data_IF_708526622561
#
_entry.id   IF_708526622561
#
_cell.length_a   1.000
_cell.length_b   1.000
_cell.length_c   1.000
_cell.angle_alpha   90.00
_cell.angle_beta   90.00
_cell.angle_gamma   90.00
#
_symmetry.space_group_name_H-M   'P 1'
#
loop_
_entity.id
_entity.type
_entity.pdbx_description
1 polymer ?
#
# COMPACT_ATOMS: atom_id res chain seq x y z
N UNK A 1 33.09 2.11 10.15
CA UNK A 1 31.59 2.07 9.40
C UNK A 1 30.71 1.14 10.36
N UNK A 2 29.87 1.41 11.33
CA UNK A 2 29.25 0.85 11.95
C UNK A 2 28.38 0.36 10.68
N UNK A 3 28.41 -1.19 10.83
CA UNK A 3 27.42 -2.03 9.83
C UNK A 3 25.54 -2.11 10.44
N UNK A 4 25.41 -0.75 10.14
CA UNK A 4 23.78 -0.42 10.68
C UNK A 4 22.92 -1.78 9.20
N UNK A 5 22.26 -2.05 9.98
CA UNK A 5 21.93 -3.23 8.58
C UNK A 5 20.58 -4.21 9.34
N UNK A 6 19.45 -4.39 8.59
CA UNK A 6 18.48 -5.14 8.74
C UNK A 6 18.25 -6.49 8.25
N UNK A 7 18.26 -8.02 9.10
CA UNK A 7 18.73 -9.27 8.40
C UNK A 7 17.13 -9.04 8.23
N UNK A 8 16.34 -9.89 7.45
CA UNK A 8 15.37 -10.69 7.47
C UNK A 8 15.37 -12.37 7.63
N UNK A 9 14.67 -12.64 8.91
CA UNK A 9 15.00 -13.49 9.41
C UNK A 9 13.36 -14.67 8.24
N UNK A 10 12.64 -14.34 8.20
CA UNK A 10 11.12 -14.57 7.62
C UNK A 10 10.50 -13.51 6.53
N UNK A 11 10.66 -13.28 5.53
CA UNK A 11 9.92 -12.16 4.79
C UNK A 11 8.06 -12.43 4.19
N UNK A 12 7.71 -13.37 4.98
CA UNK A 12 6.08 -13.93 4.85
C UNK A 12 6.16 -13.97 3.57
N UNK A 13 4.71 -13.36 3.30
CA UNK A 13 3.70 -13.55 2.09
C UNK A 13 4.37 -12.51 1.09
N UNK A 14 4.34 -11.45 1.10
CA UNK A 14 5.22 -10.50 0.78
C UNK A 14 5.20 -9.42 1.69
N UNK A 15 6.56 -8.91 1.26
CA UNK A 15 7.11 -8.07 1.95
C UNK A 15 8.28 -6.89 1.17
N UNK A 16 7.91 -5.86 1.44
CA UNK A 16 8.68 -5.03 -0.05
C UNK A 16 9.20 -3.76 1.01
N UNK A 17 9.99 -2.69 0.50
CA UNK A 17 11.09 -1.41 0.44
C UNK A 17 9.93 -0.69 0.09
N UNK A 18 9.42 0.49 1.09
CA UNK A 18 8.21 1.28 0.44
C UNK A 18 8.61 3.08 1.31
N UNK A 19 8.81 3.86 0.23
CA UNK A 19 8.21 5.23 0.96
C UNK A 19 7.23 5.18 -0.18
N UNK A 20 7.53 7.21 -0.29
CA UNK A 20 6.37 8.09 -1.13
C UNK A 20 6.57 7.53 -2.44
N UNK A 21 6.95 6.85 -3.21
CA UNK A 21 7.53 6.56 -4.64
C UNK A 21 8.07 7.59 -5.75
N UNK A 22 8.09 7.15 -6.76
CA UNK A 22 8.25 8.09 -7.90
C UNK A 22 7.75 8.65 -8.73
N UNK A 23 6.97 10.16 -7.77
CA UNK A 23 6.18 10.87 -9.33
C UNK A 23 6.90 11.75 -10.32
N UNK A 24 6.27 11.39 -11.19
CA UNK A 24 7.04 12.56 -12.32
C UNK A 24 7.19 11.56 -13.65
N UNK A 25 7.61 10.52 -13.38
CA UNK A 25 8.10 9.61 -14.52
C UNK A 25 7.26 9.06 -15.23
N UNK A 26 6.00 9.32 -15.26
CA UNK A 26 4.90 8.72 -15.93
C UNK A 26 5.29 8.73 -18.13
N UNK A 27 5.58 9.89 -18.01
CA UNK A 27 6.35 10.19 -19.67
C UNK A 27 7.55 9.20 -20.15
N UNK A 28 7.90 8.70 -19.34
CA UNK A 28 8.79 7.09 -19.46
C UNK A 28 8.47 5.70 -19.53
N UNK A 29 7.30 6.04 -18.91
CA UNK A 29 6.22 4.72 -18.74
C UNK A 29 6.41 3.88 -17.19
N UNK A 30 7.15 4.56 -15.97
CA UNK A 30 7.43 4.52 -15.23
C UNK A 30 6.06 4.43 -13.88
N UNK A 31 5.72 3.74 -13.61
CA UNK A 31 4.53 3.86 -12.35
C UNK A 31 5.41 4.35 -11.39
N UNK A 32 3.99 5.46 -10.44
CA UNK A 32 4.33 6.26 -9.11
C UNK A 32 5.05 5.05 -8.22
N UNK A 33 4.11 4.06 -8.34
CA UNK A 33 5.07 3.15 -6.69
C UNK A 33 4.48 3.86 -5.28
N UNK A 34 5.53 2.96 -4.18
CA UNK A 34 5.26 4.06 -3.18
C UNK A 34 4.16 3.14 -2.01
N UNK A 35 4.18 3.49 -0.70
CA UNK A 35 3.22 2.88 0.09
C UNK A 35 1.80 2.97 -0.04
N UNK A 36 0.88 1.75 -0.45
CA UNK A 36 -0.40 1.89 -0.69
C UNK A 36 -0.92 2.61 0.45
N UNK A 37 -0.80 2.38 2.08
CA UNK A 37 -1.13 3.17 2.86
C UNK A 37 -0.28 4.17 3.42
N UNK A 38 -0.05 5.17 2.86
CA UNK A 38 0.77 6.58 2.81
C UNK A 38 0.81 7.06 4.66
N UNK A 39 -0.27 6.96 4.63
CA UNK A 39 -0.56 7.68 6.43
C UNK A 39 0.14 7.28 7.35
N UNK A 40 -0.29 5.28 7.01
CA UNK A 40 0.42 4.65 7.54
C UNK A 40 1.82 4.44 8.04
N UNK A 41 2.16 4.34 6.76
CA UNK A 41 3.84 4.47 6.58
C UNK A 41 4.62 5.64 7.43
N UNK A 42 3.83 6.79 6.90
CA UNK A 42 4.19 7.93 7.93
C UNK A 42 4.33 8.36 8.90
N UNK A 43 3.11 7.36 9.70
CA UNK A 43 3.11 7.38 11.00
C UNK A 43 3.90 6.41 11.87
N UNK A 44 4.28 5.57 10.95
CA UNK A 44 5.23 4.12 11.27
C UNK A 44 6.41 5.27 11.73
N UNK A 45 7.01 5.92 10.28
CA UNK A 45 8.26 7.01 10.81
C UNK A 45 8.47 7.81 11.62
N UNK A 46 7.27 8.52 11.68
CA UNK A 46 7.11 9.44 12.92
C UNK A 46 7.16 8.95 14.15
N UNK A 47 6.80 8.20 14.36
CA UNK A 47 7.39 7.13 15.85
C UNK A 47 8.51 6.39 16.03
N UNK A 48 9.28 6.30 14.84
CA UNK A 48 10.74 5.60 15.12
C UNK A 48 11.47 6.79 15.05
N UNK A 49 10.98 8.41 14.80
CA UNK A 49 11.79 9.01 15.13
C UNK A 49 12.70 9.63 13.43
N UNK A 50 11.90 9.06 12.24
CA UNK A 50 12.52 9.44 11.12
C UNK A 50 11.37 10.68 10.28
N UNK A 51 12.24 10.81 8.81
CA UNK A 51 11.53 12.07 8.40
C UNK A 51 10.25 11.24 7.75
N UNK A 52 9.24 11.67 7.59
CA UNK A 52 7.62 10.62 7.22
C UNK A 52 8.03 10.04 6.09
N UNK A 53 8.94 10.39 5.44
CA UNK A 53 9.03 9.89 3.84
C UNK A 53 9.83 8.93 4.06
N UNK A 54 10.96 8.49 4.44
CA UNK A 54 11.76 7.47 5.05
C UNK A 54 11.65 6.33 4.53
N UNK A 55 12.35 5.70 3.35
CA UNK A 55 11.55 3.91 3.27
C UNK A 55 11.38 3.15 4.63
N UNK A 56 10.22 2.01 4.27
CA UNK A 56 9.74 1.30 5.40
C UNK A 56 9.68 -0.14 4.92
N UNK A 57 9.34 -0.83 5.43
CA UNK A 57 8.80 -1.99 5.44
C UNK A 57 7.57 -2.33 5.24
N UNK A 58 6.35 -2.46 4.18
CA UNK A 58 5.19 -2.63 3.90
C UNK A 58 5.06 -4.32 3.85
N UNK A 59 4.45 -4.88 5.10
CA UNK A 59 4.56 -6.38 4.38
C UNK A 59 2.97 -6.89 4.88
N UNK A 60 2.67 -7.94 3.78
CA UNK A 60 1.06 -8.60 3.72
C UNK A 60 0.87 -9.63 4.60
N UNK A 61 -0.48 -9.38 5.09
CA UNK A 61 -1.17 -10.39 5.85
C UNK A 61 -0.07 -11.01 6.90
N UNK A 62 0.56 -11.76 6.56
CA UNK A 62 0.81 -13.30 7.74
C UNK A 62 2.23 -11.93 8.22
N UNK A 63 2.73 -10.95 8.00
CA UNK A 63 3.70 -9.94 8.56
C UNK A 63 5.27 -10.78 7.92
N UNK A 64 6.28 -10.38 9.08
CA UNK A 64 7.38 -10.71 8.57
C UNK A 64 8.34 -10.78 9.96
N UNK A 65 9.85 -11.05 10.13
CA UNK A 65 10.50 -11.40 11.06
C UNK A 65 11.66 -10.70 10.31
N UNK A 66 12.65 -10.02 11.49
CA UNK A 66 13.51 -9.29 11.11
C UNK A 66 14.44 -9.07 12.30
N UNK A 67 15.94 -8.83 12.25
CA UNK A 67 16.77 -9.28 13.45
C UNK A 67 17.65 -7.54 12.64
N UNK A 68 17.95 -6.71 13.52
CA UNK A 68 18.65 -5.72 13.73
C UNK A 68 20.00 -6.13 14.12
N UNK A 69 21.31 -5.92 13.05
CA UNK A 69 22.50 -5.94 13.47
C UNK A 69 23.12 -4.66 14.58
N UNK A 70 22.27 -3.46 14.82
CA UNK A 70 22.88 -2.42 15.85
C UNK A 70 21.23 -2.66 16.98
N UNK A 71 21.43 -1.86 18.26
CA UNK A 71 20.27 -1.72 18.42
C UNK A 71 19.84 -0.36 18.00
N UNK A 72 18.27 -0.80 17.39
CA UNK A 72 17.18 0.23 16.85
C UNK A 72 16.19 0.60 17.41
N UNK A 73 15.58 1.85 17.56
CA UNK A 73 13.89 1.99 17.72
C UNK A 73 13.21 1.53 16.67
N UNK A 74 11.72 0.60 16.60
CA UNK A 74 10.94 0.31 15.49
C UNK A 74 9.93 0.90 15.82
N UNK A 75 8.56 1.43 14.83
CA UNK A 75 7.53 1.25 14.89
C UNK A 75 6.96 0.61 14.15
N UNK A 76 5.81 -0.09 14.26
CA UNK A 76 4.60 -1.04 13.27
C UNK A 76 3.23 -0.38 13.75
N UNK A 77 2.76 -0.46 12.61
CA UNK A 77 1.54 0.73 12.00
C UNK A 77 0.35 0.21 11.09
N UNK A 78 -0.31 0.55 10.70
CA UNK A 78 -1.43 -0.05 9.38
C UNK A 78 -2.04 -0.92 9.89
N UNK A 79 -2.49 -2.63 9.36
CA UNK A 79 -3.30 -3.32 9.72
C UNK A 79 -2.30 -3.54 11.32
N UNK A 80 -3.75 -3.96 12.21
CA UNK A 80 -3.71 -4.24 13.58
C UNK A 80 -2.65 -5.61 13.90
N UNK A 81 -1.67 -6.02 14.62
CA UNK A 81 -1.19 -7.07 14.48
C UNK A 81 -0.55 -7.54 15.80
N UNK A 82 -0.33 -9.12 16.20
CA UNK A 82 0.51 -8.62 17.15
C UNK A 82 1.94 -9.04 17.05
N UNK A 83 2.61 -8.06 17.44
CA UNK A 83 4.07 -7.81 17.41
C UNK A 83 4.80 -8.10 18.99
N UNK A 84 5.99 -8.98 18.78
CA UNK A 84 6.68 -9.51 19.69
C UNK A 84 8.48 -9.49 19.16
N UNK A 85 9.07 -9.14 20.69
CA UNK A 85 10.41 -9.11 20.39
C UNK A 85 11.27 -10.23 21.24
N UNK A 86 11.89 -11.45 20.51
CA UNK A 86 12.35 -12.56 21.19
C UNK A 86 10.84 -13.30 21.76
N UNK A 87 9.73 -13.66 21.09
CA UNK A 87 8.96 -13.83 21.42
C UNK A 87 7.98 -13.25 22.69
N UNK A 88 8.86 -11.92 23.17
CA UNK A 88 8.28 -11.67 24.07
C UNK A 88 7.04 -9.90 23.54
N UNK A 89 5.68 -10.16 24.12
CA UNK A 89 4.94 -9.02 23.27
C UNK A 89 5.45 -7.85 23.68
N UNK A 90 5.07 -6.72 22.62
CA UNK A 90 5.42 -5.64 22.62
C UNK A 90 4.37 -4.40 21.66
N UNK A 91 4.41 -2.91 22.00
CA UNK A 91 3.31 -2.73 21.61
C UNK A 91 3.50 -1.80 20.41
N UNK A 92 2.38 -2.39 19.41
CA UNK A 92 1.77 -1.95 18.48
C UNK A 92 1.22 -0.77 17.76
N UNK A 93 1.84 0.20 17.42
CA UNK A 93 1.43 1.72 17.37
C UNK A 93 2.30 2.48 18.13
N UNK A 94 3.53 2.17 18.72
CA UNK A 94 4.16 2.73 19.51
C UNK A 94 5.47 2.45 18.96
N UNK A 95 6.56 3.41 19.78
CA UNK A 95 8.13 2.93 19.31
C UNK A 95 8.40 2.15 20.41
N UNK A 96 9.13 1.16 19.95
CA UNK A 96 9.60 -0.40 20.41
C UNK A 96 11.38 -0.25 19.90
N UNK A 97 12.15 -0.33 21.29
CA UNK A 97 13.61 -0.32 21.21
C UNK A 97 14.17 -2.01 21.00
N UNK A 98 14.73 -2.46 19.93
CA UNK A 98 15.48 -3.50 19.78
C UNK A 98 16.95 -3.98 19.85
N UNK A 99 17.19 -4.53 20.83
CA UNK A 99 18.85 -4.75 20.74
C UNK A 99 18.87 -5.24 19.21
N UNK A 100 20.74 -5.40 19.17
CA UNK A 100 21.29 -5.33 18.19
C UNK A 100 21.81 -7.44 18.57
N UNK A 101 20.51 -8.22 17.46
CA UNK A 101 20.72 -9.66 17.54
C UNK A 101 19.25 -10.02 17.76
N UNK A 102 18.54 -9.49 18.73
CA UNK A 102 17.03 -9.79 18.77
C UNK A 102 15.92 -9.94 17.45
N UNK A 103 15.25 -10.82 17.60
CA UNK A 103 14.11 -10.97 16.32
C UNK A 103 13.00 -10.21 16.72
N UNK A 104 12.82 -9.15 16.15
CA UNK A 104 11.61 -8.56 16.23
C UNK A 104 10.25 -9.42 15.41
N UNK A 105 9.53 -9.82 15.34
CA UNK A 105 8.29 -10.41 14.75
C UNK A 105 6.99 -9.87 14.97
N UNK A 106 6.54 -9.27 13.27
CA UNK A 106 5.22 -9.03 12.79
C UNK A 106 4.54 -10.25 12.22
N UNK A 107 3.57 -10.07 13.29
CA UNK A 107 2.54 -11.64 13.15
C UNK A 107 1.21 -11.13 11.84
N UNK A 108 0.84 -12.20 11.86
CA UNK A 108 -0.62 -12.13 10.81
C UNK A 108 -1.51 -10.63 11.29
N UNK A 109 -2.18 -10.26 10.33
CA UNK A 109 -3.04 -9.12 10.30
C UNK A 109 -4.52 -9.58 11.35
N UNK A 110 -4.82 -8.97 12.23
CA UNK A 110 -6.04 -9.31 12.55
C UNK A 110 -7.45 -8.82 12.02
N UNK A 111 -7.12 -7.73 11.53
CA UNK A 111 -8.05 -6.92 11.20
C UNK A 111 -7.08 -6.44 9.38
N UNK A 112 -7.58 -5.99 8.45
CA UNK A 112 -6.67 -5.28 7.31
C UNK A 112 -6.07 -6.03 6.57
N UNK A 113 -4.82 -5.67 5.78
CA UNK A 113 -3.94 -6.22 5.03
C UNK A 113 -2.78 -5.92 5.17
N UNK A 114 -2.16 -4.54 5.24
CA UNK A 114 -0.55 -4.00 5.28
C UNK A 114 -0.46 -3.75 6.65
N UNK A 115 0.72 -3.79 7.22
CA UNK A 115 1.25 -3.41 8.15
C UNK A 115 2.50 -3.16 7.30
N UNK A 116 3.35 -2.14 8.38
CA UNK A 116 4.22 -0.99 7.58
C UNK A 116 5.16 -1.04 9.51
N UNK A 117 6.69 -1.13 8.89
CA UNK A 117 7.48 -1.51 9.91
C UNK A 117 8.58 -0.33 9.60
N UNK A 118 8.93 1.08 10.51
CA UNK A 118 9.77 1.64 10.20
C UNK A 118 11.02 1.38 11.60
N UNK A 119 12.01 1.80 10.66
CA UNK A 119 13.19 1.51 11.53
C UNK A 119 14.12 2.97 11.90
N UNK A 120 14.56 2.94 13.04
CA UNK A 120 15.22 4.47 13.05
C UNK A 120 16.42 4.42 12.02
N UNK A 121 16.44 5.42 11.37
CA UNK A 121 17.39 5.97 9.90
C UNK A 121 17.00 5.40 8.82
N UNK A 122 15.48 5.18 8.59
CA UNK A 122 14.93 4.36 7.22
C UNK A 122 15.86 3.39 7.02
N UNK A 123 15.34 2.60 6.10
CA UNK A 123 15.99 1.47 5.09
C UNK A 123 16.65 2.27 4.14
N UNK A 124 18.17 2.07 3.60
CA UNK A 124 18.85 3.25 2.68
C UNK A 124 19.20 2.35 1.88
N UNK A 125 18.45 1.08 1.27
CA UNK A 125 18.84 0.83 -0.28
C UNK A 125 18.94 1.87 -1.46
N UNK A 126 20.21 1.53 -2.45
CA UNK A 126 19.92 2.96 -3.47
C UNK A 126 18.32 3.28 -3.87
N UNK A 127 18.19 4.09 -4.13
CA UNK A 127 17.11 5.00 -4.79
C UNK A 127 16.96 4.78 -6.19
N UNK A 128 16.36 4.16 -6.68
CA UNK A 128 15.63 3.71 -8.07
C UNK A 128 15.07 5.40 -8.86
N UNK A 129 15.33 6.27 -9.73
CA UNK A 129 14.69 7.67 -9.66
C UNK A 129 14.00 7.91 -8.27
N UNK A 130 15.00 8.57 -7.45
CA UNK A 130 14.27 9.05 -6.61
C UNK A 130 14.34 8.50 -5.21
N UNK A 131 13.50 7.37 -5.63
CA UNK A 131 12.71 6.46 -4.94
C UNK A 131 13.15 4.98 -4.25
N UNK A 132 13.08 4.35 -3.37
CA UNK A 132 13.13 3.21 -2.91
C UNK A 132 12.43 2.20 -2.62
N UNK A 133 11.16 2.77 -3.74
CA UNK A 133 9.69 1.75 -3.85
C UNK A 133 9.96 0.44 -4.32
N UNK A 134 9.89 -0.85 -3.82
CA UNK A 134 9.62 -2.14 -5.25
C UNK A 134 8.28 -1.46 -5.63
N UNK A 135 8.80 -2.11 -7.07
CA UNK A 135 7.20 -2.22 -7.87
C UNK A 135 7.32 -3.06 -8.60
N UNK A 136 6.15 -3.68 -8.11
CA UNK A 136 5.93 -5.36 -8.99
C UNK A 136 5.24 -5.07 -10.30
N UNK A 137 4.77 -4.42 -11.03
CA UNK A 137 4.71 -4.10 -11.97
C UNK A 137 5.93 -4.11 -13.33
N UNK A 138 6.48 -2.93 -12.77
CA UNK A 138 7.79 -2.37 -13.43
C UNK A 138 9.37 -3.16 -12.94
N UNK A 139 9.74 -4.14 -11.98
CA UNK A 139 10.39 -4.36 -11.30
C UNK A 139 11.92 -3.60 -10.75
N UNK A 140 10.72 -2.05 -10.87
CA UNK A 140 12.24 -1.32 -10.65
C UNK A 140 11.87 -0.92 -8.90
N UNK A 141 13.13 -0.62 -8.70
CA UNK A 141 13.86 -0.66 -7.11
C UNK A 141 14.49 -1.97 -6.67
N UNK A 142 13.96 -1.89 -5.23
CA UNK A 142 14.81 -3.51 -4.86
C UNK A 142 13.81 -4.30 -4.83
N UNK A 143 14.23 -5.72 -4.89
CA UNK A 143 13.29 -7.00 -4.93
C UNK A 143 12.55 -7.08 -3.69
N UNK A 144 11.42 -7.81 -4.10
CA UNK A 144 10.41 -8.30 -2.67
C UNK A 144 11.08 -8.77 -2.22
N UNK A 145 11.28 -8.94 -0.29
CA UNK A 145 12.51 -9.85 0.58
C UNK A 145 12.08 -11.07 0.00
N UNK A 146 13.46 -11.43 0.69
CA UNK A 146 13.47 -13.17 0.74
C UNK A 146 14.02 -13.11 1.94
N UNK A 147 14.05 -14.22 2.87
CA UNK A 147 14.45 -15.14 3.86
C UNK A 147 16.19 -14.83 3.71
N UNK A 148 16.81 -14.30 4.66
CA UNK A 148 18.27 -14.15 4.67
C UNK A 148 18.73 -12.89 3.78
N UNK A 149 17.48 -11.82 3.23
CA UNK A 149 17.80 -10.34 2.49
C UNK A 149 18.61 -9.64 3.79
N UNK A 150 19.47 -8.69 3.26
CA UNK A 150 20.08 -7.73 4.36
C UNK A 150 19.84 -6.77 3.81
N UNK A 151 19.06 -5.79 4.87
CA UNK A 151 19.04 -4.40 4.34
C UNK A 151 19.84 -3.85 4.86
N UNK A 152 20.44 -2.22 4.29
CA UNK A 152 21.10 -1.16 5.41
C UNK A 152 20.59 -0.35 5.58
N UNK A 153 20.80 0.36 6.85
CA UNK A 153 20.33 1.35 7.35
C UNK A 153 20.40 2.48 7.82
N UNK A 154 20.05 3.53 7.55
CA UNK A 154 20.65 4.76 7.22
C UNK A 154 20.89 5.32 9.16
N UNK A 155 21.23 6.92 8.72
CA UNK A 155 21.53 7.21 10.43
C UNK A 155 20.74 7.68 10.64
N UNK A 156 19.88 7.29 12.30
CA UNK A 156 19.07 8.05 13.48
C UNK A 156 18.92 9.37 13.12
N UNK A 157 18.24 10.17 12.98
CA UNK A 157 18.00 11.66 13.28
C UNK A 157 18.54 11.63 14.60
N UNK A 158 19.17 12.99 15.00
CA UNK A 158 19.17 13.17 16.68
C UNK A 158 17.57 13.88 16.95
N UNK A 159 17.30 13.19 18.13
CA UNK A 159 15.92 13.88 18.60
C UNK A 159 15.28 12.37 19.21
N UNK A 160 14.21 12.64 20.00
CA UNK A 160 13.23 11.68 20.29
C UNK A 160 11.77 11.81 19.42
N UNK A 161 11.34 10.62 19.36
CA UNK A 161 9.89 10.34 18.96
C UNK A 161 9.30 11.31 20.03
N UNK A 162 8.27 11.97 19.64
CA UNK A 162 7.67 12.97 20.36
C UNK A 162 6.53 12.71 21.06
N UNK A 163 6.00 11.21 20.29
CA UNK A 163 4.83 10.57 21.04
C UNK A 163 5.02 9.24 21.48
N UNK A 164 4.49 8.84 22.29
CA UNK A 164 4.70 7.52 23.11
C UNK A 164 3.88 6.50 22.43
N UNK A 165 2.71 6.71 21.89
CA UNK A 165 1.38 5.81 21.36
C UNK A 165 1.00 6.85 20.57
N UNK A 166 -0.13 6.03 18.96
CA UNK A 166 -0.46 7.20 18.21
C UNK A 166 -1.94 5.74 18.24
N UNK A 167 -2.89 5.99 18.43
CA UNK A 167 -4.05 5.81 18.20
C UNK A 167 -4.16 5.94 16.91
N UNK A 168 -4.58 4.39 16.52
CA UNK A 168 -4.89 4.26 14.91
C UNK A 168 -6.73 3.78 14.84
N UNK A 169 -7.44 4.29 13.98
CA UNK A 169 -8.72 3.98 13.29
C UNK A 169 -8.61 2.47 12.86
N UNK A 170 -9.71 1.18 13.64
CA UNK A 170 -9.69 -0.20 12.71
C UNK A 170 -10.36 0.17 11.23
N UNK A 171 -9.28 -0.49 10.18
CA UNK A 171 -10.18 -0.53 9.28
C UNK A 171 -11.38 -1.32 9.50
N UNK A 172 -12.16 -0.73 8.03
CA UNK A 172 -13.86 -0.21 8.12
C UNK A 172 -14.53 -1.40 7.49
N UNK A 173 -15.56 -2.41 8.18
CA UNK A 173 -16.32 -3.40 8.16
C UNK A 173 -16.76 -3.53 6.43
N UNK A 174 -16.87 -1.96 5.50
CA UNK A 174 -17.66 -2.14 4.90
C UNK A 174 -16.35 -0.69 3.79
N UNK A 175 -16.02 -1.16 3.23
CA UNK A 175 -15.03 -0.36 2.03
C UNK A 175 -16.30 0.85 1.16
N UNK A 176 -16.12 2.19 2.07
CA UNK A 176 -17.32 2.79 1.01
C UNK A 176 -16.18 4.01 0.23
N UNK A 177 -15.95 3.90 -0.99
CA UNK A 177 -15.25 4.85 -1.91
C UNK A 177 -16.17 5.66 -2.50
N UNK A 178 -15.49 6.97 -2.47
CA UNK A 178 -16.23 8.33 -2.64
C UNK A 178 -15.33 8.35 -4.22
N UNK A 179 -16.26 8.79 -5.61
CA UNK A 179 -15.69 8.50 -6.82
C UNK A 179 -15.98 9.70 -7.37
N UNK A 180 -15.67 10.33 -8.20
CA UNK A 180 -15.89 11.18 -9.12
C UNK A 180 -15.89 10.79 -10.64
N UNK A 181 -16.83 10.85 -11.58
CA UNK A 181 -17.21 10.32 -12.67
C UNK A 181 -16.10 10.34 -13.71
N UNK A 182 -15.01 9.33 -14.46
CA UNK A 182 -14.11 9.05 -15.68
C UNK A 182 -14.11 9.99 -16.60
N UNK A 183 -12.90 9.63 -17.36
CA UNK A 183 -13.44 10.37 -18.83
C UNK A 183 -13.78 9.81 -19.74
N UNK A 184 -14.43 8.23 -19.53
CA UNK A 184 -15.08 7.18 -19.91
C UNK A 184 -16.18 6.58 -19.24
N UNK A 185 -17.19 7.60 -18.87
CA UNK A 185 -18.21 7.38 -18.45
C UNK A 185 -19.10 6.72 -19.70
N UNK A 186 -18.72 7.67 -20.49
CA UNK A 186 -19.80 7.85 -21.59
C UNK A 186 -19.96 6.59 -22.25
N UNK A 187 -18.98 5.63 -22.29
CA UNK A 187 -18.17 4.47 -22.80
C UNK A 187 -20.03 2.95 -22.05
N UNK A 188 -20.17 4.10 -21.35
CA UNK A 188 -21.24 2.51 -20.56
C UNK A 188 -22.39 3.15 -21.10
N UNK A 189 -23.35 2.18 -20.40
CA UNK A 189 -24.92 2.17 -20.29
C UNK A 189 -25.21 3.12 -19.40
N UNK A 190 -25.96 4.01 -19.39
CA UNK A 190 -26.80 4.85 -18.03
C UNK A 190 -26.99 3.94 -17.00
N UNK A 191 -27.87 2.40 -16.82
CA UNK A 191 -28.48 1.59 -16.94
C UNK A 191 -26.78 0.71 -15.74
N UNK A 192 -25.76 0.95 -16.63
CA UNK A 192 -24.52 0.10 -15.90
C UNK A 192 -23.81 1.46 -15.05
N UNK A 193 -23.91 2.58 -15.32
CA UNK A 193 -23.52 3.90 -14.32
C UNK A 193 -24.39 4.15 -12.98
N UNK A 194 -25.46 3.93 -12.42
CA UNK A 194 -26.69 3.66 -12.06
C UNK A 194 -26.10 2.30 -11.27
N UNK A 195 -25.95 1.26 -11.75
CA UNK A 195 -25.70 0.00 -11.08
C UNK A 195 -24.32 0.12 -10.61
N UNK A 196 -23.45 1.02 -11.21
CA UNK A 196 -22.20 0.89 -10.18
C UNK A 196 -22.07 1.48 -9.06
N UNK A 197 -22.90 2.69 -8.99
CA UNK A 197 -23.02 3.22 -7.54
C UNK A 197 -24.31 3.10 -7.08
N UNK A 198 -25.05 1.76 -7.03
CA UNK A 198 -26.51 1.42 -6.25
C UNK A 198 -25.59 0.26 -6.14
N UNK A 199 -25.19 -0.84 -6.45
CA UNK A 199 -25.10 -1.98 -6.01
C UNK A 199 -23.46 -1.81 -4.86
N UNK A 200 -23.39 -2.89 -4.49
CA UNK A 200 -22.16 -3.98 -3.41
C UNK A 200 -21.19 -4.72 -4.33
N UNK A 201 -20.60 -4.10 -4.03
CA UNK A 201 -18.91 -5.44 -4.95
C UNK A 201 -18.70 -6.02 -3.69
N UNK A 202 -17.66 -6.83 -3.57
CA UNK A 202 -16.52 -7.37 -2.95
C UNK A 202 -15.09 -7.11 -3.49
N UNK A 203 -14.84 -7.39 -2.59
CA UNK A 203 -13.08 -7.35 -2.80
C UNK A 203 -12.54 -8.85 -3.40
N UNK A 204 -11.89 -8.93 -4.77
CA UNK A 204 -11.60 -10.21 -4.97
C UNK A 204 -10.36 -10.31 -4.53
N UNK A 205 -10.03 -11.70 -4.34
CA UNK A 205 -8.65 -12.41 -3.84
C UNK A 205 -7.61 -12.11 -4.97
N UNK A 206 -7.87 -11.92 -5.90
CA UNK A 206 -6.62 -11.69 -7.14
C UNK A 206 -6.44 -9.95 -6.80
N UNK A 207 -6.37 -9.57 -5.56
CA UNK A 207 -6.02 -8.06 -5.63
C UNK A 207 -4.98 -7.78 -4.97
N UNK A 208 -3.91 -7.05 -5.60
CA UNK A 208 -2.67 -6.62 -5.30
C UNK A 208 -2.09 -5.40 -5.00
N UNK A 209 -1.03 -5.17 -5.04
CA UNK A 209 -0.31 -3.66 -5.20
C UNK A 209 -0.89 -2.65 -6.72
N UNK A 210 -0.98 -3.47 -7.66
CA UNK A 210 -1.25 -2.98 -8.85
C UNK A 210 -2.99 -2.15 -8.82
N UNK A 211 -4.03 -3.59 -8.66
CA UNK A 211 -5.21 -2.75 -8.49
C UNK A 211 -5.96 -3.89 -7.51
N UNK A 212 -6.92 -3.28 -7.31
CA UNK A 212 -7.89 -3.57 -6.12
C UNK A 212 -8.71 -4.12 -7.10
N UNK A 213 -8.89 -5.64 -7.05
CA UNK A 213 -10.31 -5.76 -8.56
C UNK A 213 -11.00 -6.26 -7.16
N UNK A 214 -12.28 -6.05 -8.02
CA UNK A 214 -13.63 -6.32 -7.37
C UNK A 214 -14.84 -7.55 -8.07
N UNK A 215 -15.69 -8.29 -7.08
CA UNK A 215 -16.13 -9.21 -7.92
C UNK A 215 -18.17 -8.50 -7.52
N UNK A 216 -18.99 -8.84 -8.58
CA UNK A 216 -19.96 -8.28 -8.37
C UNK A 216 -20.41 -8.05 -9.68
N UNK A 217 -21.85 -7.45 -9.79
CA UNK A 217 -22.52 -7.30 -11.36
C UNK A 217 -21.71 -6.87 -12.31
N UNK A 218 -21.46 -7.37 -13.31
CA UNK A 218 -21.07 -6.14 -14.48
C UNK A 218 -21.67 -5.47 -15.07
N UNK A 219 -20.51 -4.60 -15.10
CA UNK A 219 -21.30 -3.49 -15.94
C UNK A 219 -21.56 -3.19 -17.57
N UNK A 220 -22.78 -3.00 -18.04
CA UNK A 220 -22.76 -2.79 -19.44
C UNK A 220 -22.27 -2.32 -20.06
N UNK A 221 -21.08 -2.33 -21.16
CA UNK A 221 -20.93 -1.44 -22.33
C UNK A 221 -21.84 -0.73 -23.51
N UNK A 222 -21.87 0.67 -23.27
CA UNK A 222 -22.65 0.99 -24.70
C UNK A 222 -21.84 0.85 -26.24
N UNK A 223 -20.30 0.98 -26.05
CA UNK A 223 -19.70 1.21 -26.98
C UNK A 223 -18.29 0.00 -26.86
N UNK A 224 -18.53 -0.95 -27.88
CA UNK A 224 -17.70 -2.08 -28.11
C UNK A 224 -16.17 -1.79 -28.74
N UNK A 225 -16.43 -0.84 -29.09
CA UNK A 225 -14.76 -0.65 -29.77
C UNK A 225 -13.67 -0.75 -28.93
N UNK A 226 -12.07 -1.03 -29.57
CA UNK A 226 -11.39 -0.95 -28.90
C UNK A 226 -11.00 0.49 -28.39
N UNK A 227 -10.45 1.02 -27.43
CA UNK A 227 -10.08 1.93 -26.90
C UNK A 227 -8.62 2.11 -27.32
N UNK A 228 -8.34 2.88 -27.70
CA UNK A 228 -6.88 3.18 -27.36
C UNK A 228 -6.02 3.53 -26.28
N UNK A 229 -5.13 2.99 -26.10
CA UNK A 229 -4.41 3.50 -24.57
C UNK A 229 -3.90 4.84 -24.39
N UNK A 230 -4.60 5.10 -23.10
CA UNK A 230 -4.46 6.41 -22.67
C UNK A 230 -3.85 6.42 -20.99
N UNK A 231 -3.50 7.40 -20.53
CA UNK A 231 -2.96 7.78 -19.27
C UNK A 231 -3.48 7.69 -17.97
N UNK A 232 -3.56 6.57 -17.59
CA UNK A 232 -3.64 5.96 -16.37
C UNK A 232 -3.20 6.31 -15.29
N UNK A 233 -4.35 7.23 -14.03
CA UNK A 233 -3.99 7.83 -12.99
C UNK A 233 -4.35 6.84 -11.12
N UNK A 234 -3.18 7.28 -10.40
CA UNK A 234 -3.98 6.11 -8.90
C UNK A 234 -5.59 6.58 -8.62
N UNK A 235 -5.97 5.87 -8.42
CA UNK A 235 -7.20 5.63 -8.18
C UNK A 235 -8.64 5.55 -9.23
N UNK A 236 -8.10 5.41 -10.80
CA UNK A 236 -9.08 5.42 -11.34
C UNK A 236 -9.61 3.90 -11.32
N UNK A 237 -10.91 3.93 -11.75
CA UNK A 237 -12.00 2.27 -11.92
C UNK A 237 -12.26 2.34 -13.21
N UNK A 238 -11.12 1.50 -13.71
CA UNK A 238 -11.57 1.07 -15.11
C UNK A 238 -11.89 -0.74 -15.24
N UNK A 239 -12.69 -0.63 -16.00
CA UNK A 239 -13.39 -1.69 -16.36
C UNK A 239 -13.07 -2.78 -17.67
N UNK A 240 -12.89 -3.56 -17.34
CA UNK A 240 -12.00 -4.64 -18.13
C UNK A 240 -13.81 -5.42 -18.76
N UNK A 241 -13.40 -5.87 -20.08
CA UNK A 241 -14.21 -6.44 -20.66
C UNK A 241 -15.24 -7.79 -19.91
N UNK A 242 -14.66 -8.03 -18.99
CA UNK A 242 -15.73 -9.28 -18.25
C UNK A 242 -16.49 -8.13 -17.14
N UNK A 243 -16.66 -6.69 -17.33
CA UNK A 243 -17.56 -5.75 -16.70
C UNK A 243 -17.44 -5.66 -15.35
N UNK A 244 -15.82 -6.07 -14.70
CA UNK A 244 -16.31 -6.00 -13.29
C UNK A 244 -14.94 -4.53 -12.94
N UNK A 245 -15.43 -3.65 -12.03
CA UNK A 245 -14.10 -2.57 -11.43
C UNK A 245 -13.32 -3.17 -10.85
N UNK A 246 -12.46 -2.54 -11.86
CA UNK A 246 -11.09 -2.39 -10.79
C UNK A 246 -10.32 -0.78 -10.35
N UNK A 247 -9.98 -0.65 -9.47
CA UNK A 247 -9.17 0.17 -8.77
C UNK A 247 -7.67 0.18 -8.44
N UNK A 248 -7.40 1.30 -9.65
CA UNK A 248 -5.86 1.45 -9.46
C UNK A 248 -5.10 1.77 -8.17
N UNK A 249 -4.05 1.13 -7.92
CA UNK A 249 -3.14 1.21 -6.49
C UNK A 249 -2.00 1.57 -7.28
N UNK A 250 -1.07 1.75 -6.32
CA UNK A 250 0.21 2.15 -6.56
C UNK A 250 1.12 2.06 -8.12
N UNK A 251 0.84 0.71 -8.08
CA UNK A 251 1.73 -0.03 -9.55
C UNK A 251 1.29 -0.03 -10.03
N UNK A 252 -0.11 0.84 -10.66
CA UNK A 252 -0.61 1.00 -11.65
C UNK A 252 0.17 0.94 -13.03
N UNK A 253 -0.34 0.41 -13.84
CA UNK A 253 0.57 1.10 -15.23
C UNK A 253 0.66 2.02 -15.87
N UNK A 254 1.10 3.15 -16.43
CA UNK A 254 0.91 4.07 -16.68
C UNK A 254 0.15 4.84 -17.60
N UNK A 255 -0.26 3.79 -18.11
CA UNK A 255 -1.09 3.51 -19.82
C UNK A 255 -1.80 2.29 -19.86
N UNK A 256 -3.26 2.39 -20.15
CA UNK A 256 -4.33 1.10 -20.07
C UNK A 256 -5.36 1.64 -21.50
N UNK A 257 -5.74 0.45 -21.87
CA UNK A 257 -7.07 0.68 -23.00
C UNK A 257 -8.22 -0.14 -22.37
N UNK A 258 -8.55 0.21 -21.66
CA UNK A 258 -10.38 -0.06 -20.67
C UNK A 258 -10.81 1.04 -20.10
N UNK A 259 -11.61 1.43 -20.64
CA UNK A 259 -12.24 2.62 -20.13
C UNK A 259 -12.77 3.11 -18.45
N UNK A 260 -12.73 3.75 -18.19
CA UNK A 260 -12.04 4.55 -17.09
C UNK A 260 -13.66 5.08 -16.58
N UNK A 261 -14.48 4.45 -15.71
CA UNK A 261 -15.76 4.99 -15.56
C UNK A 261 -15.75 5.82 -14.38
N UNK A 262 -14.75 6.04 -13.38
CA UNK A 262 -14.60 7.00 -12.77
C UNK A 262 -13.18 6.85 -11.87
N UNK A 263 -13.18 8.05 -10.72
CA UNK A 263 -12.00 8.22 -10.11
C UNK A 263 -12.18 8.13 -8.51
N UNK A 264 -11.63 7.92 -8.07
CA UNK A 264 -11.52 7.34 -6.36
C UNK A 264 -10.88 8.56 -5.86
N UNK A 265 -11.46 8.90 -4.91
CA UNK A 265 -10.99 10.27 -4.06
C UNK A 265 -9.36 9.52 -3.21
N UNK A 266 -8.20 10.46 -3.11
CA UNK A 266 -7.24 9.92 -2.97
C UNK A 266 -7.38 9.93 -1.57
N UNK A 267 -8.04 10.20 -0.53
CA UNK A 267 -8.19 9.78 1.02
C UNK A 267 -9.17 9.05 1.53
N UNK A 268 -9.83 8.18 0.06
CA UNK A 268 -10.23 6.70 0.08
C UNK A 268 -9.21 5.58 0.26
N UNK A 269 -7.90 6.00 -0.47
CA UNK A 269 -7.21 4.89 -1.22
C UNK A 269 -6.52 3.94 -0.05
N UNK A 270 -5.95 4.76 1.21
CA UNK A 270 -5.57 3.93 2.44
C UNK A 270 -6.47 3.32 2.32
N UNK A 271 -7.69 3.03 3.11
CA UNK A 271 -8.60 2.22 3.38
C UNK A 271 -9.04 1.02 2.16
N UNK A 272 -9.08 0.92 1.26
CA UNK A 272 -8.86 0.06 -0.27
C UNK A 272 -7.44 -0.66 0.15
N UNK A 273 -6.31 0.07 0.43
CA UNK A 273 -5.44 -0.45 0.76
C UNK A 273 -5.09 -1.29 1.71
N UNK A 274 -6.26 -1.31 2.80
CA UNK A 274 -6.55 -2.31 3.97
C UNK A 274 -7.50 -3.14 3.65
N UNK A 275 -8.20 -3.13 2.44
CA UNK A 275 -9.31 -4.30 2.62
C UNK A 275 -9.16 -5.31 2.26
N UNK A 276 -9.47 -6.58 2.83
CA UNK A 276 -8.84 -8.11 2.37
C UNK A 276 -10.00 -8.58 1.64
N UNK A 277 -10.04 -9.75 0.98
CA UNK A 277 -11.04 -10.40 0.05
C UNK A 277 -11.98 -10.63 0.73
N UNK A 278 -13.30 -10.79 0.29
CA UNK A 278 -14.49 -10.23 0.56
C UNK A 278 -15.20 -9.31 1.52
N UNK A 279 -13.93 -8.09 1.33
CA UNK A 279 -14.41 -7.07 2.03
C UNK A 279 -15.79 -6.00 1.11
N UNK A 280 -16.95 -5.95 1.59
CA UNK A 280 -17.91 -5.31 0.89
C UNK A 280 -17.49 -3.55 0.06
N UNK A 281 -17.78 -3.16 -0.85
CA UNK A 281 -17.53 -2.01 -1.73
C UNK A 281 -18.44 -1.64 -2.08
N UNK A 282 -18.67 -0.20 -2.02
CA UNK A 282 -19.62 0.49 -2.21
C UNK A 282 -18.73 1.95 -3.32
N UNK A 283 -18.72 2.37 -3.90
CA UNK A 283 -19.00 3.41 -4.78
C UNK A 283 -19.76 4.27 -4.66
N UNK A 284 -19.55 5.59 -3.98
CA UNK A 284 -20.46 6.79 -3.63
C UNK A 284 -20.17 8.16 -4.68
N UNK A 285 -20.96 8.40 -5.34
CA UNK A 285 -20.58 9.44 -6.73
C UNK A 285 -20.49 10.68 -5.42
N UNK A 286 -19.65 11.59 -5.84
CA UNK A 286 -19.38 12.79 -5.41
C UNK A 286 -19.48 13.66 -6.58
N UNK A 287 -19.86 14.99 -6.14
CA UNK A 287 -19.96 16.16 -6.83
C UNK A 287 -18.12 16.66 -7.57
N UNK A 288 -17.85 16.93 -8.66
CA UNK A 288 -16.71 17.34 -8.55
C UNK A 288 -16.95 19.08 -7.76
N UNK A 289 -16.29 19.48 -6.86
CA UNK A 289 -16.03 21.20 -6.84
C UNK A 289 -15.64 21.62 -7.48
#
# INVERSE_FOLDING_TARGET
MTDRALAVVRAGALTTVQDRGRPGHAHLGVPRSGALDGPAAALANRLAGNAPDAAVLETTLNGCSVRPRSTVTVAVTGAPCPVTVDGRAVAWGAPVRVRAGSVLDVGAAVRGVRSYVAVSGGIAVEPVLGSRSTDLLSGLGPAPLTDGAVLPLGTPREGRARVDVAPQPAPPAELVLRVTPGPREDWFTPGAVRLFTSRTYHVSPASNRIGLRTTGPALERARRDELPSEGMVLGAVQVPPDGTPVVFLADHPTTGGYPVIAVVRAADLPAAAQAPPGTPVRFVAVRRR
#
